data_IF_577653970655
#
_entry.id   IF_577653970655
#
_cell.length_a   1.000
_cell.length_b   1.000
_cell.length_c   1.000
_cell.angle_alpha   90.00
_cell.angle_beta   90.00
_cell.angle_gamma   90.00
#
_symmetry.space_group_name_H-M   'P 1'
#
loop_
_entity.id
_entity.type
_entity.pdbx_description
1 polymer ?
#
# COMPACT_ATOMS: atom_id res chain seq x y z
N UNK A 1 -4.08 10.51 -9.95
CA UNK A 1 -4.79 9.26 -10.24
C UNK A 1 -5.66 9.13 -9.90
N UNK A 2 -7.34 8.84 -10.33
CA UNK A 2 -8.30 8.62 -9.69
C UNK A 2 -7.89 7.16 -8.96
N UNK A 3 -8.34 7.07 -7.69
CA UNK A 3 -7.87 5.49 -6.98
C UNK A 3 -9.24 4.80 -7.97
N UNK A 4 -8.40 3.25 -8.00
CA UNK A 4 -8.94 2.06 -8.26
C UNK A 4 -10.42 1.84 -7.05
N UNK A 5 -11.41 1.63 -7.77
CA UNK A 5 -12.42 1.47 -7.31
C UNK A 5 -12.57 -0.53 -6.60
N UNK A 6 -12.88 -0.55 -5.72
CA UNK A 6 -12.41 -1.92 -4.94
C UNK A 6 -13.19 -3.12 -5.81
N UNK A 7 -13.68 -3.01 -6.55
CA UNK A 7 -14.50 -4.13 -7.78
C UNK A 7 -12.77 -4.29 -8.73
N UNK A 8 -12.58 -2.53 -9.41
CA UNK A 8 -11.49 -3.16 -10.14
C UNK A 8 -10.21 -3.40 -9.39
N UNK A 9 -9.53 -3.07 -8.24
CA UNK A 9 -8.60 -3.44 -7.01
C UNK A 9 -9.02 -5.16 -6.98
N UNK A 10 -10.08 -5.68 -6.90
CA UNK A 10 -9.95 -7.03 -6.79
C UNK A 10 -9.97 -7.86 -7.54
N UNK A 11 -10.44 -7.36 -8.93
CA UNK A 11 -9.99 -8.07 -10.33
C UNK A 11 -8.63 -7.91 -10.72
N UNK A 12 -8.05 -7.10 -10.96
CA UNK A 12 -6.77 -7.05 -10.81
C UNK A 12 -5.55 -7.83 -9.79
N UNK A 13 -5.89 -8.10 -8.43
CA UNK A 13 -5.63 -8.74 -7.62
C UNK A 13 -5.84 -10.31 -7.69
N UNK A 14 -6.98 -10.96 -8.56
CA UNK A 14 -7.37 -12.13 -8.62
C UNK A 14 -6.70 -12.35 -10.09
N UNK A 15 -6.31 -11.73 -10.96
CA UNK A 15 -5.53 -11.71 -12.16
C UNK A 15 -4.25 -11.89 -11.98
N UNK A 16 -3.62 -10.80 -11.00
CA UNK A 16 -2.11 -11.04 -10.52
C UNK A 16 -1.93 -12.22 -9.84
N UNK A 17 -2.67 -13.20 -8.89
CA UNK A 17 -2.88 -14.16 -8.06
C UNK A 17 -2.72 -15.55 -9.21
N UNK A 18 -3.51 -15.28 -10.69
CA UNK A 18 -3.55 -16.26 -11.34
C UNK A 18 -4.44 -17.01 -11.06
N UNK A 19 -5.83 -16.40 -10.09
CA UNK A 19 -7.27 -17.26 -9.83
C UNK A 19 -8.18 -17.20 -10.59
N UNK A 20 -8.60 -17.96 -10.45
CA UNK A 20 -10.16 -18.60 -11.14
C UNK A 20 -11.11 -17.35 -9.99
N UNK A 21 -11.84 -16.41 -10.24
CA UNK A 21 -13.22 -15.82 -10.04
C UNK A 21 -13.83 -17.27 -9.19
N UNK A 22 -14.18 -18.42 -10.01
CA UNK A 22 -15.03 -19.08 -9.52
C UNK A 22 -14.71 -20.10 -8.27
N UNK A 23 -13.44 -20.50 -8.34
CA UNK A 23 -12.18 -21.12 -6.93
C UNK A 23 -12.29 -20.21 -6.10
N UNK A 24 -12.26 -18.70 -6.19
CA UNK A 24 -12.37 -17.75 -5.17
C UNK A 24 -13.61 -17.69 -4.28
N UNK A 25 -14.77 -17.96 -5.32
CA UNK A 25 -16.10 -17.87 -4.74
C UNK A 25 -16.24 -19.17 -4.45
N UNK A 26 -15.87 -20.17 -4.32
CA UNK A 26 -16.19 -21.51 -3.88
C UNK A 26 -15.68 -21.36 -2.39
N UNK A 27 -14.36 -20.70 -2.20
CA UNK A 27 -13.40 -20.69 -0.94
C UNK A 27 -14.20 -19.82 -0.08
N UNK A 28 -15.33 -18.98 -0.75
CA UNK A 28 -15.74 -17.56 0.11
C UNK A 28 -17.13 -18.54 0.27
N UNK A 29 -17.37 -19.36 0.09
CA UNK A 29 -19.04 -19.98 0.29
C UNK A 29 -19.88 -19.15 -0.53
N UNK A 30 -19.71 -18.67 -1.63
CA UNK A 30 -20.80 -18.14 -2.20
C UNK A 30 -20.72 -18.31 -3.63
N UNK A 31 -21.96 -18.26 -4.52
CA UNK A 31 -22.53 -18.48 -5.52
C UNK A 31 -21.27 -17.66 -6.42
N UNK A 32 -20.72 -18.46 -7.68
CA UNK A 32 -19.69 -17.39 -8.68
C UNK A 32 -20.47 -16.33 -9.67
N UNK A 33 -21.88 -16.60 -9.60
CA UNK A 33 -22.57 -15.54 -10.25
C UNK A 33 -22.75 -14.02 -9.59
N UNK A 34 -22.65 -14.35 -8.00
CA UNK A 34 -22.40 -13.03 -7.24
C UNK A 34 -21.07 -12.00 -7.06
N UNK A 35 -20.25 -13.07 -7.38
CA UNK A 35 -18.91 -12.07 -7.27
C UNK A 35 -18.53 -11.36 -8.91
N UNK A 36 -19.05 -11.92 -9.91
CA UNK A 36 -19.24 -12.04 -11.31
C UNK A 36 -19.76 -10.48 -11.60
N UNK A 37 -21.22 -10.36 -10.35
CA UNK A 37 -22.37 -9.43 -10.89
C UNK A 37 -21.47 -8.46 -10.00
N UNK A 38 -21.08 -8.52 -8.58
CA UNK A 38 -20.89 -7.46 -7.88
C UNK A 38 -19.03 -6.83 -8.64
N UNK A 39 -18.46 -7.47 -9.32
CA UNK A 39 -17.45 -7.20 -10.30
C UNK A 39 -18.00 -5.90 -11.53
N UNK A 40 -19.27 -6.45 -11.94
CA UNK A 40 -20.31 -5.60 -12.86
C UNK A 40 -20.42 -4.24 -12.21
N UNK A 41 -20.22 -4.27 -11.35
CA UNK A 41 -20.37 -2.56 -10.63
C UNK A 41 -22.41 -2.76 -9.94
N UNK A 42 -23.09 -4.63 -9.92
CA UNK A 42 -23.87 -4.10 -9.62
C UNK A 42 -24.17 -4.01 -8.04
N UNK A 43 -25.12 -2.90 -7.30
CA UNK A 43 -25.31 -2.91 -6.30
C UNK A 43 -26.09 -3.75 -5.08
N UNK A 44 -25.89 -4.25 -4.17
CA UNK A 44 -26.44 -4.94 -3.07
C UNK A 44 -26.23 -6.44 -3.14
N UNK A 45 -24.82 -6.55 -4.23
CA UNK A 45 -24.60 -8.19 -4.51
C UNK A 45 -23.76 -8.75 -3.47
N UNK A 46 -22.69 -8.55 -2.67
CA UNK A 46 -22.16 -8.96 -1.92
C UNK A 46 -22.48 -7.73 -0.22
N UNK A 47 -22.54 -8.51 0.81
CA UNK A 47 -22.45 -7.68 1.93
C UNK A 47 -21.64 -7.09 2.41
N UNK A 48 -20.89 -5.72 3.28
CA UNK A 48 -19.78 -5.37 3.31
C UNK A 48 -18.65 -6.91 4.01
N UNK A 49 -19.42 -7.31 4.76
CA UNK A 49 -18.69 -7.94 5.33
C UNK A 49 -17.89 -9.15 4.56
N UNK A 50 -18.78 -9.98 3.76
CA UNK A 50 -18.21 -10.55 2.98
C UNK A 50 -17.16 -10.08 1.90
N UNK A 51 -17.25 -8.49 1.23
CA UNK A 51 -16.43 -7.68 0.79
C UNK A 51 -14.99 -7.41 1.49
N UNK A 52 -15.38 -7.83 2.66
CA UNK A 52 -13.78 -7.67 3.80
C UNK A 52 -13.29 -9.09 3.93
N UNK A 53 -14.31 -10.40 3.56
CA UNK A 53 -13.24 -11.43 3.67
C UNK A 53 -12.98 -11.55 2.31
N UNK A 54 -13.26 -11.03 1.43
CA UNK A 54 -12.96 -11.03 0.10
C UNK A 54 -11.17 -10.56 -0.06
N UNK A 55 -10.99 -9.70 0.63
CA UNK A 55 -10.27 -8.34 0.58
C UNK A 55 -9.32 -9.29 1.13
N UNK A 56 -9.53 -9.58 2.22
CA UNK A 56 -8.69 -10.37 3.70
C UNK A 56 -7.93 -11.84 2.65
N UNK A 57 -8.60 -12.25 2.16
CA UNK A 57 -8.63 -13.51 0.90
C UNK A 57 -7.69 -12.87 0.26
N UNK A 58 -7.60 -11.88 -0.55
CA UNK A 58 -6.77 -11.59 -1.59
C UNK A 58 -5.25 -11.04 -0.88
N UNK A 59 -5.19 -10.84 0.53
CA UNK A 59 -4.08 -9.96 0.93
C UNK A 59 -4.09 -8.83 1.60
N UNK A 60 -5.15 -8.06 1.56
CA UNK A 60 -5.44 -6.56 1.95
C UNK A 60 -6.31 -6.54 3.22
N UNK A 61 -5.61 -5.69 3.82
CA UNK A 61 -6.47 -5.16 5.36
C UNK A 61 -6.07 -3.59 5.78
N UNK A 62 -7.06 -3.73 6.12
CA UNK A 62 -7.88 -2.05 6.37
C UNK A 62 -7.59 -1.29 5.01
N UNK A 63 -7.62 -1.61 3.36
CA UNK A 63 -7.23 -0.96 2.26
C UNK A 63 -6.01 -1.12 2.26
N UNK A 64 -5.14 -1.48 2.51
CA UNK A 64 -3.34 -1.73 2.61
C UNK A 64 -2.95 -3.38 2.36
N UNK A 65 -1.85 -3.25 1.34
CA UNK A 65 -1.55 -4.69 1.75
C UNK A 65 -0.92 -4.66 2.76
N UNK A 66 -1.15 -6.66 3.14
CA UNK A 66 -0.64 -7.23 4.27
C UNK A 66 0.66 -7.64 4.21
N UNK A 67 1.63 -6.79 5.39
CA UNK A 67 3.16 -7.68 4.98
C UNK A 67 2.86 -8.40 5.80
N UNK A 68 1.72 -9.23 6.72
CA UNK A 68 1.65 -10.95 7.18
C UNK A 68 1.51 -11.85 6.10
N UNK A 69 0.98 -11.83 4.87
CA UNK A 69 1.06 -13.03 3.52
C UNK A 69 2.24 -11.83 2.70
N UNK A 70 2.73 -13.27 2.23
CA UNK A 70 3.18 -13.36 1.21
C UNK A 70 2.35 -13.08 -0.15
N UNK A 71 3.05 -12.27 -1.03
CA UNK A 71 1.91 -11.83 -2.19
C UNK A 71 2.59 -12.38 -3.71
N UNK A 72 2.23 -13.74 -3.80
CA UNK A 72 2.50 -14.40 -4.88
C UNK A 72 2.23 -14.09 -6.34
N UNK A 73 2.48 -12.78 -6.82
CA UNK A 73 2.20 -12.55 -8.20
C UNK A 73 2.61 -12.88 -9.82
N UNK A 74 1.88 -13.37 -10.97
CA UNK A 74 2.18 -13.71 -12.19
C UNK A 74 2.13 -11.99 -12.63
N UNK A 75 2.86 -11.28 -13.43
CA UNK A 75 2.93 -10.52 -14.06
C UNK A 75 3.17 -10.90 -14.83
N UNK A 76 2.45 -10.49 -16.20
CA UNK A 76 2.74 -10.73 -18.18
C UNK A 76 3.35 -9.46 -18.30
N UNK A 77 3.22 -8.99 -19.99
CA UNK A 77 3.75 -8.03 -20.42
C UNK A 77 3.89 -6.75 -19.55
N UNK A 78 2.74 -6.19 -19.45
CA UNK A 78 2.01 -5.04 -18.80
C UNK A 78 2.37 -4.85 -17.50
N UNK A 79 3.45 -4.25 -17.34
CA UNK A 79 3.39 -3.59 -15.79
C UNK A 79 2.21 -2.53 -15.30
N UNK A 80 1.64 -2.16 -15.99
CA UNK A 80 0.74 -0.99 -15.83
C UNK A 80 -0.20 -1.67 -14.27
N UNK A 81 -0.58 -2.64 -14.88
CA UNK A 81 -1.34 -3.33 -14.02
C UNK A 81 -0.38 -3.33 -12.44
N UNK A 82 -0.02 -3.86 -12.61
CA UNK A 82 0.90 -4.50 -11.29
C UNK A 82 1.24 -2.58 -10.52
N UNK A 83 1.98 -1.95 -11.30
CA UNK A 83 2.24 -0.20 -10.41
C UNK A 83 0.79 0.55 -10.58
N UNK A 84 -0.20 0.33 -10.69
CA UNK A 84 -1.34 1.57 -10.92
C UNK A 84 -2.04 0.24 -9.04
N UNK A 85 -2.25 -0.75 -8.69
CA UNK A 85 -2.33 -1.43 -7.78
C UNK A 85 -1.27 -1.41 -6.41
N UNK A 86 -0.05 -1.02 -6.91
CA UNK A 86 1.27 -1.04 -5.88
C UNK A 86 0.57 0.54 -5.30
N UNK A 87 0.35 1.43 -6.66
CA UNK A 87 0.31 2.50 -5.78
C UNK A 87 -0.96 3.02 -5.52
N UNK A 88 -1.86 2.47 -5.54
CA UNK A 88 -3.75 2.01 -4.92
C UNK A 88 -3.07 1.27 -3.59
N UNK A 89 -2.43 0.77 -2.96
CA UNK A 89 -2.33 -0.39 -1.89
C UNK A 89 -0.97 0.50 -0.94
N UNK A 90 -0.40 0.67 -1.65
CA UNK A 90 0.94 1.15 -0.56
C UNK A 90 1.23 2.85 -0.53
N UNK A 91 1.99 3.39 0.06
CA UNK A 91 2.38 4.27 0.39
C UNK A 91 3.56 4.68 -0.99
N UNK A 92 3.55 5.92 -1.82
CA UNK A 92 4.62 6.03 -2.93
C UNK A 92 5.81 5.76 -1.78
N UNK A 93 6.52 6.85 -0.86
CA UNK A 93 7.28 6.64 -0.19
C UNK A 93 8.02 5.47 -0.08
N UNK A 94 7.29 4.66 0.37
CA UNK A 94 7.47 3.05 1.13
C UNK A 94 7.45 2.32 -0.66
N UNK A 95 7.06 2.56 -1.46
CA UNK A 95 7.53 2.07 -2.88
C UNK A 95 8.64 2.64 -3.34
N UNK A 96 9.11 3.81 -3.01
CA UNK A 96 10.38 3.97 -3.35
C UNK A 96 11.57 3.87 -2.46
N UNK A 97 11.52 3.23 -1.87
CA UNK A 97 12.20 2.78 -0.78
C UNK A 97 12.30 1.10 -0.60
N UNK A 98 11.28 0.56 -1.84
CA UNK A 98 11.85 -1.03 -1.69
C UNK A 98 12.85 -1.67 -2.48
N UNK A 99 13.09 -3.27 -1.88
CA UNK A 99 14.03 -3.40 -2.56
C UNK A 99 14.15 -4.33 -3.98
N UNK A 100 14.05 -4.46 -4.88
CA UNK A 100 14.46 -5.23 -5.98
C UNK A 100 15.36 -6.29 -6.12
N UNK A 101 15.14 -7.36 -5.81
CA UNK A 101 16.27 -8.60 -6.21
C UNK A 101 15.47 -9.58 -6.79
N UNK A 102 16.75 -9.65 -7.92
CA UNK A 102 16.04 -11.15 -9.61
C UNK A 102 16.88 -12.11 -8.65
N UNK A 103 16.11 -13.07 -8.65
CA UNK A 103 16.34 -14.60 -8.15
C UNK A 103 16.57 -15.46 -9.53
N UNK A 104 17.81 -16.11 -9.22
CA UNK A 104 18.21 -16.94 -10.47
C UNK A 104 18.35 -18.53 -9.73
N UNK A 105 17.12 -19.05 -10.09
CA UNK A 105 16.97 -20.55 -10.23
C UNK A 105 17.99 -21.49 -11.16
N UNK A 106 18.16 -20.55 -12.04
CA UNK A 106 19.56 -21.64 -13.07
C UNK A 106 18.23 -22.48 -14.57
N UNK A 107 16.64 -21.96 -14.33
CA UNK A 107 16.28 -22.44 -15.38
C UNK A 107 15.71 -21.99 -16.50
N UNK A 108 15.83 -20.85 -16.61
CA UNK A 108 15.67 -19.81 -17.83
C UNK A 108 14.10 -19.41 -17.27
N UNK A 109 13.64 -19.46 -16.37
CA UNK A 109 12.68 -18.55 -15.80
C UNK A 109 13.05 -17.09 -14.82
N UNK A 110 11.95 -16.19 -15.02
CA UNK A 110 12.41 -14.93 -14.61
C UNK A 110 11.76 -14.36 -13.32
N UNK A 111 12.53 -14.59 -12.06
CA UNK A 111 11.65 -14.66 -11.09
C UNK A 111 12.10 -12.98 -10.25
N UNK A 112 11.21 -12.50 -9.75
CA UNK A 112 11.57 -10.75 -8.85
C UNK A 112 11.30 -11.35 -7.77
N UNK A 113 12.10 -10.93 -6.46
CA UNK A 113 11.32 -10.30 -5.09
C UNK A 113 11.77 -9.29 -5.12
N UNK A 114 10.39 -8.40 -4.61
CA UNK A 114 10.33 -7.21 -4.10
C UNK A 114 9.85 -7.09 -2.89
N UNK A 115 10.55 -6.29 -2.04
CA UNK A 115 10.34 -6.22 -0.54
C UNK A 115 10.00 -4.52 -0.32
N UNK A 116 8.58 -4.16 0.15
CA UNK A 116 8.57 -3.17 0.76
C UNK A 116 8.56 -2.61 1.58
N UNK A 117 9.24 -1.58 2.36
CA UNK A 117 9.21 -1.60 4.32
C UNK A 117 7.63 -1.18 4.14
N UNK A 118 7.04 -1.30 5.19
CA UNK A 118 5.50 -0.85 5.84
C UNK A 118 5.92 0.20 7.41
N UNK A 119 5.20 -0.19 7.84
CA UNK A 119 5.11 1.15 9.47
C UNK A 119 5.58 -0.03 10.00
N UNK A 120 6.43 0.49 10.74
CA UNK A 120 7.49 -0.18 11.80
C UNK A 120 8.26 -1.18 11.09
N UNK A 121 9.22 -2.57 11.72
CA UNK A 121 9.79 -3.34 11.43
C UNK A 121 9.26 -4.09 10.21
N UNK A 122 8.57 -4.19 9.70
CA UNK A 122 7.40 -5.52 8.66
C UNK A 122 7.91 -4.55 7.21
N UNK A 123 7.96 -5.72 6.12
CA UNK A 123 7.95 -5.53 5.13
C UNK A 123 6.80 -6.29 4.56
N UNK A 124 6.59 -5.89 3.35
CA UNK A 124 5.44 -6.46 2.14
C UNK A 124 6.08 -7.12 1.40
N UNK A 125 6.07 -8.54 1.03
CA UNK A 125 7.05 -9.12 0.74
C UNK A 125 6.33 -9.86 -0.68
N UNK A 126 6.56 -9.11 -2.47
CA UNK A 126 6.44 -9.73 -2.98
C UNK A 126 7.06 -10.97 -3.80
N UNK A 127 6.67 -11.94 -4.61
CA UNK A 127 7.24 -12.74 -5.41
C UNK A 127 6.31 -12.73 -6.51
N UNK A 128 6.96 -12.49 -7.20
CA UNK A 128 6.93 -11.81 -8.79
C UNK A 128 7.07 -13.02 -9.97
N UNK A 129 6.49 -14.00 -10.69
CA UNK A 129 6.87 -14.79 -12.10
C UNK A 129 6.19 -14.40 -12.84
N UNK A 130 7.34 -14.35 -14.32
CA UNK A 130 6.61 -13.91 -15.38
C UNK A 130 5.40 -15.15 -15.87
N UNK A 131 4.48 -14.97 -16.03
CA UNK A 131 3.40 -15.94 -16.17
C UNK A 131 4.02 -17.20 -18.06
N UNK A 132 4.76 -16.66 -18.34
CA UNK A 132 5.51 -16.99 -19.94
C UNK A 132 6.53 -16.99 -19.78
N UNK A 133 7.61 -18.03 -20.53
CA UNK A 133 9.15 -18.10 -20.20
C UNK A 133 10.22 -17.09 -20.80
N UNK A 134 9.41 -16.58 -21.79
CA UNK A 134 10.25 -15.30 -22.44
C UNK A 134 8.96 -14.37 -22.48
N UNK A 135 9.00 -13.11 -21.65
CA UNK A 135 8.47 -12.53 -21.37
C UNK A 135 9.71 -11.02 -21.37
N UNK A 136 9.19 -10.22 -22.60
CA UNK A 136 10.07 -9.17 -22.87
C UNK A 136 9.78 -8.07 -21.25
N UNK A 137 11.12 -7.43 -20.79
CA UNK A 137 10.97 -6.37 -19.69
C UNK A 137 11.07 -7.52 -18.31
N UNK A 138 11.16 -9.08 -18.53
CA UNK A 138 12.23 -9.45 -17.58
C UNK A 138 13.59 -9.49 -17.46
N UNK A 139 14.62 -9.83 -16.25
CA UNK A 139 13.94 -9.72 -14.72
C UNK A 139 13.32 -7.93 -14.68
N UNK A 140 12.51 -7.90 -13.82
CA UNK A 140 11.90 -6.73 -13.67
C UNK A 140 13.20 -5.75 -12.50
N UNK A 141 13.51 -4.92 -13.09
CA UNK A 141 14.44 -4.10 -12.18
C UNK A 141 13.54 -2.81 -11.90
N UNK A 142 14.10 -1.57 -10.89
CA UNK A 142 13.75 -0.65 -10.30
C UNK A 142 13.18 0.34 -11.51
N UNK A 143 14.25 0.54 -12.31
CA UNK A 143 13.93 1.66 -13.46
C UNK A 143 12.37 0.81 -14.27
N UNK A 144 12.64 -0.22 -14.38
CA UNK A 144 11.53 -0.81 -15.34
C UNK A 144 9.63 -0.40 -14.68
N UNK A 145 10.29 -1.06 -12.98
CA UNK A 145 8.83 -0.99 -11.98
C UNK A 145 8.63 0.80 -11.84
N UNK A 146 9.88 1.89 -12.03
CA UNK A 146 9.19 3.47 -12.00
C UNK A 146 9.77 3.44 -10.30
N UNK A 147 10.31 2.40 -9.53
CA UNK A 147 10.08 2.56 -8.25
C UNK A 147 10.98 1.66 -7.87
N UNK A 148 11.95 1.75 -6.33
CA UNK A 148 12.67 1.53 -5.68
C UNK A 148 14.42 1.01 -6.17
N UNK A 149 14.87 0.00 -5.63
CA UNK A 149 16.28 0.33 -5.67
C UNK A 149 16.72 -1.53 -5.70
N UNK A 150 17.90 -1.58 -6.94
CA UNK A 150 18.07 -2.74 -7.35
C UNK A 150 19.30 -3.29 -6.48
N UNK A 151 19.14 -4.23 -5.95
CA UNK A 151 19.64 -5.15 -4.93
C UNK A 151 20.93 -6.40 -5.28
N UNK A 152 20.78 -6.89 -6.80
CA UNK A 152 21.41 -7.78 -7.82
C UNK A 152 20.47 -9.13 -7.80
N UNK A 153 21.03 -10.09 -8.05
CA UNK A 153 20.65 -11.55 -7.82
C UNK A 153 20.81 -12.34 -6.95
N UNK A 154 20.16 -13.12 -6.74
CA UNK A 154 20.53 -13.63 -5.36
C UNK A 154 20.10 -15.53 -6.07
N UNK A 155 21.21 -16.06 -6.06
CA UNK A 155 20.85 -17.59 -6.34
C UNK A 155 20.42 -18.15 -5.33
N UNK A 156 19.35 -19.53 -5.95
CA UNK A 156 18.27 -20.02 -4.91
C UNK A 156 18.23 -20.93 -6.03
N UNK A 157 18.10 -22.36 -4.75
CA UNK A 157 17.89 -24.23 -5.43
C UNK A 157 16.33 -23.36 -6.46
N UNK A 158 16.29 -24.07 -7.30
CA UNK A 158 14.77 -24.43 -8.06
C UNK A 158 13.32 -24.82 -6.33
N UNK A 159 13.88 -25.86 -6.03
CA UNK A 159 13.28 -26.14 -5.01
C UNK A 159 12.64 -25.42 -4.08
N UNK A 160 13.34 -24.72 -3.62
CA UNK A 160 13.18 -23.38 -2.41
C UNK A 160 11.96 -22.12 -2.87
N UNK A 161 12.67 -21.79 -4.15
CA UNK A 161 11.44 -21.09 -4.80
C UNK A 161 9.81 -21.90 -4.99
N UNK A 162 10.17 -22.73 -5.42
CA UNK A 162 8.75 -23.58 -5.83
C UNK A 162 7.75 -23.54 -4.25
N UNK A 163 9.02 -24.38 -3.37
CA UNK A 163 8.29 -24.08 -1.73
C UNK A 163 7.68 -22.71 -1.64
N UNK A 164 8.49 -21.83 -1.56
CA UNK A 164 7.89 -20.25 -1.34
C UNK A 164 6.53 -19.98 -2.31
N UNK A 165 6.86 -20.03 -3.36
CA UNK A 165 5.70 -20.20 -4.45
C UNK A 165 4.12 -21.19 -4.22
N UNK A 166 4.30 -22.07 -4.22
CA UNK A 166 3.47 -23.41 -4.11
C UNK A 166 2.97 -23.50 -3.10
N UNK A 167 3.50 -23.25 -1.71
CA UNK A 167 2.56 -23.48 -0.21
C UNK A 167 1.44 -23.08 -0.58
N UNK A 168 0.33 -23.98 -0.04
CA UNK A 168 -1.10 -24.11 -0.05
C UNK A 168 -1.02 -24.98 1.29
N UNK A 169 -1.25 -24.72 2.71
CA UNK A 169 -1.75 -23.11 2.85
C UNK A 169 -0.58 -22.32 2.95
N UNK A 170 -0.70 -20.88 2.30
CA UNK A 170 0.16 -20.32 2.14
C UNK A 170 1.01 -19.47 3.10
N UNK A 171 2.38 -20.18 2.89
CA UNK A 171 3.79 -20.03 3.83
C UNK A 171 3.48 -18.31 4.52
N UNK A 172 3.78 -18.23 6.02
CA UNK A 172 3.23 -17.19 6.48
C UNK A 172 4.40 -15.74 6.08
N UNK A 173 4.26 -14.96 6.42
CA UNK A 173 5.88 -14.38 6.10
C UNK A 173 7.08 -14.15 6.62
N UNK A 174 6.21 -14.72 8.41
CA UNK A 174 7.14 -14.93 9.26
C UNK A 174 8.17 -16.51 8.86
N UNK A 175 7.54 -17.17 7.95
CA UNK A 175 8.24 -18.76 8.12
C UNK A 175 9.18 -17.80 6.45
N UNK A 176 8.83 -17.49 5.93
CA UNK A 176 9.28 -17.18 4.70
C UNK A 176 10.59 -16.38 5.55
N UNK A 177 10.33 -15.33 6.16
CA UNK A 177 11.76 -14.68 6.45
C UNK A 177 12.31 -15.36 7.10
N UNK A 178 12.54 -16.35 8.13
CA UNK A 178 13.42 -17.31 8.32
C UNK A 178 14.13 -18.32 7.00
N UNK A 179 13.26 -18.87 6.08
CA UNK A 179 14.04 -19.56 4.98
C UNK A 179 14.23 -18.87 4.31
N UNK A 180 14.45 -17.19 4.02
CA UNK A 180 14.96 -16.86 3.23
C UNK A 180 16.27 -15.80 3.46
N UNK A 181 16.77 -15.62 4.75
CA UNK A 181 17.44 -15.04 5.95
C UNK A 181 18.98 -16.02 4.88
N UNK A 182 19.30 -17.12 4.43
CA UNK A 182 20.50 -17.68 4.22
C UNK A 182 20.38 -17.22 3.05
N UNK A 183 19.87 -16.41 1.87
CA UNK A 183 19.84 -15.99 0.67
C UNK A 183 20.11 -14.74 0.39
N UNK A 184 19.65 -13.52 1.11
CA UNK A 184 19.28 -12.27 1.16
C UNK A 184 20.46 -11.66 2.35
N UNK A 185 21.29 -12.18 2.91
CA UNK A 185 22.04 -11.52 4.24
C UNK A 185 20.97 -11.14 5.10
N UNK A 186 21.89 -10.52 5.73
CA UNK A 186 21.09 -10.00 7.07
C UNK A 186 19.80 -9.07 6.47
N UNK A 187 18.67 -9.50 6.14
CA UNK A 187 17.39 -9.40 6.66
C UNK A 187 17.21 -8.84 8.07
N UNK A 188 17.72 -7.54 8.25
CA UNK A 188 17.76 -7.22 9.37
C UNK A 188 16.76 -7.27 10.52
N UNK A 189 16.85 -8.37 11.31
CA UNK A 189 16.19 -8.53 12.21
C UNK A 189 16.73 -7.30 13.36
N UNK A 190 15.73 -6.00 13.47
CA UNK A 190 15.67 -5.66 14.43
C UNK A 190 15.16 -6.06 15.56
N UNK A 191 16.21 -6.74 16.21
CA UNK A 191 15.57 -7.69 17.57
C UNK A 191 14.15 -7.45 18.09
N UNK A 192 13.25 -7.92 18.05
CA UNK A 192 11.97 -8.00 18.81
C UNK A 192 12.39 -7.83 20.53
N UNK A 193 12.04 -6.73 20.46
CA UNK A 193 11.81 -6.76 22.69
C UNK A 193 10.45 -7.56 22.63
N UNK A 194 9.87 -8.32 22.98
CA UNK A 194 8.95 -8.80 23.58
C UNK A 194 7.90 -7.35 24.42
N UNK A 195 7.49 -6.37 23.27
CA UNK A 195 6.00 -5.61 23.69
C UNK A 195 5.37 -6.46 24.59
N UNK A 196 5.01 -6.39 25.99
CA UNK A 196 3.89 -6.75 26.61
C UNK A 196 3.25 -5.97 26.51
N UNK A 197 1.36 -6.65 26.09
CA UNK A 197 0.66 -5.96 26.21
C UNK A 197 0.20 -4.85 26.57
N UNK A 198 1.11 -4.26 27.62
CA UNK A 198 0.50 -2.53 28.22
C UNK A 198 1.11 -1.54 27.18
N UNK A 199 1.96 -2.28 25.76
CA UNK A 199 2.73 -0.95 25.40
C UNK A 199 1.63 -0.62 24.00
N UNK A 200 0.89 -1.38 23.84
CA UNK A 200 0.27 -1.12 22.42
C UNK A 200 -0.63 -0.04 23.27
N UNK A 201 -1.46 -0.03 24.07
CA UNK A 201 -2.50 0.73 24.56
C UNK A 201 -2.00 2.01 24.55
N UNK A 202 -0.67 2.05 25.09
CA UNK A 202 -0.44 3.64 25.39
C UNK A 202 0.12 4.07 23.89
N UNK A 203 0.75 3.49 23.32
CA UNK A 203 0.94 3.99 21.81
C UNK A 203 -0.42 4.22 21.15
N UNK A 204 -1.73 3.03 20.94
CA UNK A 204 -2.99 3.98 20.54
C UNK A 204 -3.24 5.22 21.07
N UNK A 205 -2.76 5.32 22.58
CA UNK A 205 -3.54 6.51 23.46
C UNK A 205 -2.75 7.41 22.79
N UNK A 206 -1.85 7.64 22.19
CA UNK A 206 -0.89 8.74 22.43
C UNK A 206 -1.11 9.18 20.63
N UNK A 207 -1.44 8.08 19.81
CA UNK A 207 -1.99 8.39 18.69
C UNK A 207 -3.01 9.14 18.26
N UNK A 208 -3.67 8.59 19.14
CA UNK A 208 -5.21 9.61 19.56
C UNK A 208 -5.09 10.37 20.10
N UNK A 209 -4.39 11.19 21.19
CA UNK A 209 -4.07 12.15 21.34
C UNK A 209 -3.72 12.95 20.60
N UNK A 210 -3.08 12.66 19.80
CA UNK A 210 -1.63 13.29 19.00
C UNK A 210 -3.07 13.56 17.68
N UNK A 211 -4.30 12.61 17.10
CA UNK A 211 -5.06 13.22 15.95
C UNK A 211 -6.04 14.00 17.19
N UNK A 212 -6.36 13.80 18.10
CA UNK A 212 -7.41 14.87 18.62
C UNK A 212 -6.44 16.36 18.82
N UNK A 213 -5.48 16.82 19.06
CA UNK A 213 -4.78 17.82 19.22
C UNK A 213 -4.23 18.12 17.75
N UNK A 214 -4.15 17.52 16.71
CA UNK A 214 -4.70 17.73 15.30
C UNK A 214 -5.52 18.25 14.84
N UNK A 215 -6.09 17.82 15.03
CA UNK A 215 -7.83 18.59 15.04
C UNK A 215 -8.35 19.65 15.61
N UNK A 216 -8.06 19.67 17.11
CA UNK A 216 -8.22 20.75 17.74
C UNK A 216 -7.46 21.79 16.91
N UNK A 217 -6.14 21.94 16.57
CA UNK A 217 -5.06 22.54 16.27
C UNK A 217 -5.86 23.20 14.59
N UNK A 218 -6.13 22.13 13.59
CA UNK A 218 -7.04 22.46 12.36
C UNK A 218 -8.46 23.39 12.52
N UNK A 219 -9.29 23.45 13.55
CA UNK A 219 -10.83 23.53 13.90
C UNK A 219 -10.04 24.95 14.30
N UNK A 220 -9.11 25.24 15.09
CA UNK A 220 -8.44 26.83 15.54
C UNK A 220 -8.00 27.63 14.51
N UNK A 221 -7.64 26.88 13.64
CA UNK A 221 -6.86 27.50 12.11
C UNK A 221 -7.85 28.01 11.46
N UNK A 222 -8.65 27.03 11.26
CA UNK A 222 -9.87 27.35 10.09
C UNK A 222 -11.35 28.27 10.98
N UNK A 223 -11.15 28.77 12.53
CA UNK A 223 -11.86 29.36 13.23
C UNK A 223 -11.15 30.67 13.21
N UNK A 224 -10.11 30.61 12.93
CA UNK A 224 -9.30 32.29 12.79
C UNK A 224 -9.57 32.88 11.48
N UNK A 225 -9.11 31.44 10.61
CA UNK A 225 -9.36 31.98 9.12
C UNK A 225 -10.41 33.05 9.26
N UNK A 226 -11.93 32.14 10.06
CA UNK A 226 -13.18 32.70 9.41
C UNK A 226 -13.48 33.88 10.17
N UNK A 227 -12.56 34.36 11.49
CA UNK A 227 -12.48 35.41 12.01
C UNK A 227 -11.89 36.54 11.19
N UNK A 228 -10.78 36.24 11.07
CA UNK A 228 -9.84 37.39 9.53
C UNK A 228 -10.91 37.26 8.44
N UNK A 229 -11.52 36.67 7.83
CA UNK A 229 -12.02 36.58 6.66
C UNK A 229 -13.60 37.74 7.02
N UNK A 230 -13.78 37.11 8.14
CA UNK A 230 -15.00 38.29 8.67
C UNK A 230 -14.65 39.61 8.88
N UNK A 231 -13.59 39.46 9.50
CA UNK A 231 -12.92 41.15 9.95
C UNK A 231 -12.77 41.77 8.46
N UNK A 232 -12.32 41.24 7.50
CA UNK A 232 -12.31 41.68 6.11
C UNK A 232 -13.35 42.13 5.52
N UNK A 233 -14.43 41.52 5.53
CA UNK A 233 -15.63 41.89 5.10
C UNK A 233 -16.02 43.30 5.67
N UNK A 234 -15.67 42.97 7.17
CA UNK A 234 -16.36 44.68 7.68
C UNK A 234 -16.13 45.24 7.16
N UNK A 235 -14.50 45.20 6.95
CA UNK A 235 -13.82 46.63 6.26
C UNK A 235 -14.06 47.42 5.15
N UNK A 236 -14.46 46.84 4.05
CA UNK A 236 -14.97 46.67 2.64
C UNK A 236 -15.72 46.25 2.63
N UNK A 237 -17.21 47.11 2.68
CA UNK A 237 -19.04 46.10 1.78
C UNK A 237 -18.78 45.98 0.62
N UNK A 238 -17.58 46.53 -0.60
CA UNK A 238 -17.72 46.21 -1.60
C UNK A 238 -17.16 44.91 -2.30
N UNK A 239 -16.54 44.79 -1.90
CA UNK A 239 -15.30 43.72 -2.48
C UNK A 239 -16.38 42.32 -3.11
N UNK A 240 -16.64 42.59 -4.55
CA UNK A 240 -16.89 41.01 -5.11
C UNK A 240 -16.26 39.85 -4.40
N UNK A 241 -17.00 38.30 -4.18
CA UNK A 241 -16.38 37.32 -3.47
C UNK A 241 -15.13 37.07 -4.45
N UNK A 242 -13.92 37.25 -3.85
CA UNK A 242 -12.54 37.01 -4.59
C UNK A 242 -12.78 35.10 -5.08
N UNK A 243 -11.91 35.71 -6.20
CA UNK A 243 -12.31 34.17 -7.46
C UNK A 243 -11.19 32.91 -6.93
N UNK A 244 -11.63 32.04 -6.98
CA UNK A 244 -10.57 30.96 -6.42
C UNK A 244 -9.27 30.94 -6.19
N UNK A 245 -8.69 31.05 -7.56
CA UNK A 245 -7.47 31.50 -7.44
C UNK A 245 -6.48 32.74 -6.95
N UNK A 246 -7.49 33.74 -6.29
CA UNK A 246 -7.52 34.64 -5.59
C UNK A 246 -7.21 34.07 -3.97
N UNK A 247 -7.95 33.39 -3.38
CA UNK A 247 -8.16 32.97 -2.59
C UNK A 247 -7.41 32.12 -2.16
N UNK A 248 -6.91 31.29 -2.77
CA UNK A 248 -5.67 29.94 -2.86
C UNK A 248 -4.52 30.79 -2.40
N UNK A 249 -4.04 32.07 -3.32
CA UNK A 249 -3.01 32.42 -2.63
C UNK A 249 -3.05 33.58 -1.65
N UNK A 250 -4.15 33.67 -0.86
CA UNK A 250 -4.48 34.75 -0.01
C UNK A 250 -4.18 33.51 1.57
N UNK A 251 -4.66 32.35 1.04
CA UNK A 251 -4.82 31.33 2.21
C UNK A 251 -3.02 30.69 2.22
N UNK A 252 -2.40 30.69 1.13
CA UNK A 252 -1.18 29.71 1.29
C UNK A 252 0.16 30.94 1.89
N UNK A 253 0.17 32.70 1.21
CA UNK A 253 0.45 33.80 1.99
C UNK A 253 0.30 33.88 3.38
N UNK A 254 -0.91 33.70 3.99
CA UNK A 254 -1.30 33.18 5.28
C UNK A 254 -0.86 32.08 6.30
N UNK A 255 -0.52 31.25 5.54
CA UNK A 255 -0.40 29.86 5.74
C UNK A 255 1.25 30.22 6.19
N UNK A 256 2.00 30.37 5.08
CA UNK A 256 3.22 30.83 5.33
C UNK A 256 3.54 32.02 6.41
N UNK A 257 2.89 32.69 6.58
CA UNK A 257 3.59 33.91 7.49
C UNK A 257 3.41 33.36 9.20
N UNK A 258 2.01 32.40 9.02
CA UNK A 258 1.36 31.87 10.30
C UNK A 258 3.05 30.63 10.27
N UNK A 259 3.45 30.01 9.72
CA UNK A 259 4.39 28.75 9.75
C UNK A 259 5.78 29.69 10.20
N UNK A 260 5.82 30.81 9.94
CA UNK A 260 7.02 31.58 10.08
C UNK A 260 7.09 31.71 11.91
N UNK A 261 6.10 32.42 11.88
CA UNK A 261 5.53 33.05 13.64
C UNK A 261 5.71 31.71 14.28
N UNK A 262 5.30 30.64 14.20
CA UNK A 262 5.63 29.21 15.05
C UNK A 262 7.21 28.50 15.22
N UNK A 263 7.82 28.58 13.58
CA UNK A 263 9.00 28.39 13.57
C UNK A 263 10.52 29.20 14.17
N UNK A 264 9.62 30.51 14.80
CA UNK A 264 10.65 31.78 15.34
C UNK A 264 10.14 31.58 16.80
N UNK A 265 9.10 31.09 17.56
CA UNK A 265 8.80 30.73 18.64
C UNK A 265 9.41 29.43 19.29
N UNK A 266 10.06 28.61 19.25
CA UNK A 266 10.93 27.72 18.93
C UNK A 266 12.26 27.72 19.16
N UNK A 267 12.67 28.64 19.23
CA UNK A 267 14.15 28.71 19.52
C UNK A 267 14.10 30.15 20.69
#
# INVERSE_FOLDING_TARGET
>A
MNPLSLQALSKLLIQLKGLKAARLAAALDMRSPNLYNWFAGRSQTLSVQMVDTLMRRLGVIDYKLSSQVIHCWQVDESLEDLKLLLLSLVDTKALSQSEVYYIDCGKRRYFNLIRIPSTGKESITLLISAGKTNVDGYPLNASKLGFGIDKGSVELPHRTWEEWWLTDPAMTATDFRISARPFLGSMVEIESPVIAADNLIDMQTKYEREIIEQTAVNAGLRGLIRALLGEVRELDSKNALLKHAERDKVYDDCYLEELGKLKNRSK
#
